data_IF_905354415012
#
_entry.id   IF_905354415012
#
_cell.length_a   1.000
_cell.length_b   1.000
_cell.length_c   1.000
_cell.angle_alpha   90.00
_cell.angle_beta   90.00
_cell.angle_gamma   90.00
#
_symmetry.space_group_name_H-M   'P 1'
#
loop_
_entity.id
_entity.type
_entity.pdbx_description
1 polymer ?
#
# COMPACT_ATOMS: atom_id res chain seq x y z
N UNK A 1 -12.94 34.88 13.51
CA UNK A 1 -14.09 34.74 12.58
C UNK A 1 -14.13 33.62 11.40
N UNK A 2 -14.02 32.52 11.30
CA UNK A 2 -13.69 31.47 10.40
C UNK A 2 -15.34 31.55 9.61
N UNK A 3 -15.11 32.01 8.61
CA UNK A 3 -16.58 31.76 7.82
C UNK A 3 -16.82 30.09 7.29
N UNK A 4 -17.51 29.22 7.67
CA UNK A 4 -18.10 27.77 7.44
C UNK A 4 -19.24 28.37 6.39
N UNK A 5 -18.85 27.31 5.28
CA UNK A 5 -19.66 27.47 4.50
C UNK A 5 -20.52 25.95 4.03
N UNK A 6 -21.92 25.68 3.85
CA UNK A 6 -22.76 24.78 4.08
C UNK A 6 -22.87 24.04 2.80
N UNK A 7 -21.98 22.93 1.97
CA UNK A 7 -22.95 22.89 0.82
C UNK A 7 -24.43 22.37 0.94
N UNK A 8 -25.09 22.99 -0.12
CA UNK A 8 -26.28 23.07 -0.01
C UNK A 8 -27.10 22.24 -1.27
N UNK A 9 -28.07 22.74 -1.85
CA UNK A 9 -27.91 21.85 -4.05
C UNK A 9 -26.95 21.20 -4.34
N UNK A 10 -26.32 20.53 -4.47
CA UNK A 10 -25.86 19.65 -5.67
C UNK A 10 -26.05 19.45 -6.88
N UNK A 11 -26.51 20.10 -7.72
CA UNK A 11 -27.06 19.33 -8.89
C UNK A 11 -25.83 19.05 -10.00
N UNK A 12 -26.06 17.78 -10.71
CA UNK A 12 -25.21 17.83 -11.86
C UNK A 12 -25.71 18.85 -13.18
N UNK A 13 -24.89 18.95 -13.56
CA UNK A 13 -25.63 20.34 -15.14
C UNK A 13 -26.40 19.58 -16.20
N UNK A 14 -25.17 18.30 -16.61
CA UNK A 14 -26.07 17.51 -17.30
C UNK A 14 -25.55 16.01 -17.22
N UNK A 15 -26.58 15.60 -17.69
CA UNK A 15 -26.40 13.98 -17.32
C UNK A 15 -24.68 13.37 -18.33
N UNK A 16 -24.74 13.91 -18.91
CA UNK A 16 -23.31 13.75 -20.09
C UNK A 16 -22.15 14.46 -19.27
N UNK A 17 -22.08 15.20 -18.72
CA UNK A 17 -21.25 16.23 -17.90
C UNK A 17 -20.54 15.49 -16.67
N UNK A 18 -19.21 15.61 -16.24
CA UNK A 18 -18.99 15.26 -14.98
C UNK A 18 -18.86 16.35 -14.27
N UNK A 19 -19.83 17.63 -14.50
CA UNK A 19 -19.71 19.18 -14.15
C UNK A 19 -20.70 19.22 -12.99
N UNK A 20 -20.50 19.21 -11.56
CA UNK A 20 -21.78 19.46 -10.89
C UNK A 20 -21.62 21.01 -10.54
N UNK A 21 -22.82 21.60 -10.39
CA UNK A 21 -22.94 22.94 -9.72
C UNK A 21 -23.35 22.84 -8.24
N UNK A 22 -22.50 23.32 -7.26
CA UNK A 22 -22.96 23.35 -5.56
C UNK A 22 -22.54 24.79 -5.49
N UNK A 23 -23.96 24.81 -4.92
CA UNK A 23 -24.53 26.02 -4.03
C UNK A 23 -23.71 26.07 -2.77
N UNK A 24 -22.77 26.69 -2.38
CA UNK A 24 -22.44 27.43 -1.19
C UNK A 24 -23.34 27.94 -0.40
N UNK A 25 -23.92 27.77 0.99
CA UNK A 25 -24.33 28.97 1.61
C UNK A 25 -23.40 28.97 2.54
N UNK A 26 -23.46 30.35 3.04
CA UNK A 26 -22.66 31.19 4.16
C UNK A 26 -23.40 30.79 5.58
N UNK A 27 -22.69 30.22 6.48
CA UNK A 27 -23.32 29.68 7.69
C UNK A 27 -23.10 30.40 8.80
N UNK A 28 -23.93 30.98 9.78
CA UNK A 28 -23.32 31.66 10.86
C UNK A 28 -22.58 30.65 12.17
N UNK A 29 -21.80 31.66 12.88
CA UNK A 29 -21.54 30.25 14.03
C UNK A 29 -22.56 29.86 14.97
N UNK A 30 -23.65 30.38 14.78
CA UNK A 30 -24.81 30.22 15.47
C UNK A 30 -25.71 28.36 14.73
N UNK A 31 -24.83 27.81 13.72
CA UNK A 31 -26.16 26.85 13.20
C UNK A 31 -25.95 25.85 14.17
N UNK A 32 -27.04 25.54 14.13
CA UNK A 32 -27.77 24.21 15.26
C UNK A 32 -27.36 22.96 14.76
N UNK A 33 -27.23 22.88 13.37
CA UNK A 33 -26.86 21.40 13.02
C UNK A 33 -25.45 21.45 12.65
N UNK A 34 -24.58 22.65 12.59
CA UNK A 34 -23.35 21.92 12.52
C UNK A 34 -22.74 21.72 13.93
N UNK A 35 -23.06 22.90 14.92
CA UNK A 35 -23.37 22.74 16.36
C UNK A 35 -23.10 21.07 16.79
N UNK A 36 -24.44 20.61 16.41
CA UNK A 36 -24.99 18.73 16.42
C UNK A 36 -23.59 18.37 15.97
N UNK A 37 -23.31 18.61 14.44
CA UNK A 37 -22.65 17.59 14.20
C UNK A 37 -20.83 17.55 15.19
N UNK A 38 -20.92 18.82 15.23
CA UNK A 38 -18.83 19.13 16.12
C UNK A 38 -19.67 18.41 17.22
N UNK A 39 -20.59 18.92 18.04
CA UNK A 39 -20.24 18.18 19.11
C UNK A 39 -21.31 16.71 19.49
N UNK A 40 -21.44 15.42 18.45
CA UNK A 40 -21.35 14.42 17.75
C UNK A 40 -20.18 14.15 17.46
N UNK A 41 -19.33 15.14 16.83
CA UNK A 41 -17.56 14.36 16.28
C UNK A 41 -16.85 14.62 17.64
N UNK A 42 -17.13 15.34 19.04
CA UNK A 42 -16.48 15.68 19.97
C UNK A 42 -17.15 14.23 20.89
N UNK A 43 -18.33 14.06 20.64
CA UNK A 43 -18.86 12.57 21.63
C UNK A 43 -17.94 11.69 20.97
N UNK A 44 -18.15 11.20 19.90
CA UNK A 44 -17.45 10.41 18.86
C UNK A 44 -16.05 9.91 19.04
N UNK A 45 -15.58 11.41 19.30
CA UNK A 45 -13.87 11.56 19.17
C UNK A 45 -13.72 11.59 20.98
N UNK A 46 -14.68 11.34 21.77
CA UNK A 46 -14.10 11.56 23.47
C UNK A 46 -13.80 10.25 23.47
N UNK A 47 -12.59 10.22 24.76
CA UNK A 47 -12.13 9.70 25.23
C UNK A 47 -10.86 8.57 24.38
N UNK A 48 -9.38 7.89 25.17
CA UNK A 48 -9.07 7.32 24.13
C UNK A 48 -9.12 6.85 22.68
N UNK A 49 -9.88 6.20 22.79
CA UNK A 49 -10.78 5.21 21.57
C UNK A 49 -11.10 6.04 20.22
N UNK A 50 -11.54 7.56 20.81
CA UNK A 50 -12.25 8.45 19.96
C UNK A 50 -10.82 9.00 19.09
N UNK A 51 -9.76 9.45 20.21
CA UNK A 51 -8.79 10.03 19.43
C UNK A 51 -8.41 8.96 18.84
N UNK A 52 -7.89 7.61 18.69
CA UNK A 52 -7.58 6.89 17.86
C UNK A 52 -7.93 7.08 16.89
N UNK A 53 -9.43 6.82 16.68
CA UNK A 53 -10.05 6.53 15.44
C UNK A 53 -10.22 8.12 14.45
N UNK A 54 -9.90 8.64 15.20
CA UNK A 54 -9.59 10.23 14.60
C UNK A 54 -8.02 10.46 13.73
N UNK A 55 -7.39 9.99 14.43
CA UNK A 55 -6.02 9.59 14.02
C UNK A 55 -6.26 8.65 13.03
N UNK A 56 -6.72 7.84 13.10
CA UNK A 56 -6.87 6.91 11.77
C UNK A 56 -7.69 7.67 10.25
N UNK A 57 -8.44 8.43 10.99
CA UNK A 57 -9.35 8.98 9.82
C UNK A 57 -8.69 10.25 9.14
N UNK A 58 -7.72 11.09 9.70
CA UNK A 58 -6.21 12.14 9.85
C UNK A 58 -5.63 10.93 8.49
N UNK A 59 -5.15 9.99 9.17
CA UNK A 59 -4.17 8.79 8.09
C UNK A 59 -5.14 8.93 6.55
N UNK A 60 -6.42 8.40 6.66
CA UNK A 60 -7.34 8.26 5.51
C UNK A 60 -7.83 9.55 4.25
N UNK A 61 -7.36 10.61 5.34
CA UNK A 61 -7.57 12.04 4.72
C UNK A 61 -6.16 12.55 3.88
N UNK A 62 -4.71 12.10 4.15
CA UNK A 62 -3.66 12.28 3.71
C UNK A 62 -3.28 13.93 4.75
N UNK A 63 -3.91 13.80 5.80
CA UNK A 63 -3.76 14.96 6.91
C UNK A 63 -2.53 13.88 7.59
N UNK A 64 -1.36 13.42 7.15
CA UNK A 64 -0.24 12.84 8.14
C UNK A 64 0.06 13.86 9.13
N UNK A 65 0.69 14.83 9.08
CA UNK A 65 0.92 15.90 10.09
C UNK A 65 0.22 16.27 11.15
N UNK A 66 -1.48 16.13 10.95
CA UNK A 66 -2.04 16.43 11.82
C UNK A 66 -2.53 14.92 12.56
N UNK A 67 -2.61 13.91 12.36
CA UNK A 67 -2.40 12.73 12.97
C UNK A 67 -0.93 12.31 13.98
N UNK A 68 0.29 12.55 13.52
CA UNK A 68 1.16 12.95 14.41
C UNK A 68 1.23 13.58 15.24
N UNK A 69 1.35 14.79 15.61
CA UNK A 69 0.78 15.69 16.06
C UNK A 69 -0.02 15.16 17.12
N UNK A 70 -0.95 14.69 17.08
CA UNK A 70 -2.85 14.13 17.98
C UNK A 70 -2.01 12.59 18.72
N UNK A 71 -1.01 12.10 17.61
CA UNK A 71 -0.69 10.64 18.15
C UNK A 71 0.51 11.42 19.58
N UNK A 72 1.45 12.12 19.19
CA UNK A 72 2.29 12.80 20.05
C UNK A 72 2.03 13.62 21.27
N UNK A 73 0.74 14.18 20.85
CA UNK A 73 0.10 14.85 22.71
C UNK A 73 -0.64 13.60 23.21
N UNK A 74 -1.00 12.24 22.58
CA UNK A 74 -1.97 11.35 23.50
C UNK A 74 -0.53 11.07 24.44
N UNK A 75 0.75 10.83 23.56
CA UNK A 75 1.69 10.01 24.47
C UNK A 75 2.13 10.59 25.47
N UNK A 76 2.27 11.78 25.57
CA UNK A 76 2.58 12.93 26.44
C UNK A 76 1.92 12.85 27.57
N UNK A 77 0.21 12.44 26.96
CA UNK A 77 -0.70 12.14 28.34
C UNK A 77 -0.98 10.58 28.88
N UNK A 78 0.27 10.07 28.20
CA UNK A 78 0.21 8.89 28.24
C UNK A 78 -0.13 8.31 29.85
N UNK A 79 -1.07 7.96 30.81
CA UNK A 79 -0.57 7.56 32.54
C UNK A 79 -0.38 6.45 32.52
N UNK A 80 -0.33 5.18 31.34
CA UNK A 80 0.04 4.03 31.87
C UNK A 80 0.83 3.26 30.40
N UNK A 81 1.53 2.22 30.86
CA UNK A 81 2.01 1.54 29.67
C UNK A 81 1.17 1.02 28.72
N UNK A 82 0.21 0.85 28.64
CA UNK A 82 -0.66 -0.53 28.02
C UNK A 82 -1.05 1.01 26.89
N UNK A 83 -1.71 1.69 27.31
CA UNK A 83 -1.43 3.16 26.57
C UNK A 83 -0.60 3.43 25.58
N UNK A 84 0.71 3.85 26.29
CA UNK A 84 1.95 3.82 25.80
C UNK A 84 2.20 3.03 24.46
N UNK A 85 1.63 1.89 24.91
CA UNK A 85 2.62 0.88 23.58
C UNK A 85 1.33 0.85 22.74
N UNK A 86 0.23 1.04 22.52
CA UNK A 86 -0.88 1.08 21.49
C UNK A 86 -0.62 2.57 21.00
N UNK A 87 0.25 3.46 21.71
CA UNK A 87 -0.07 4.78 20.82
C UNK A 87 1.69 4.74 20.09
N UNK A 88 2.64 3.92 20.54
CA UNK A 88 3.46 3.59 19.72
C UNK A 88 3.18 2.54 18.47
N UNK A 89 2.51 1.81 18.93
CA UNK A 89 2.10 0.96 17.40
C UNK A 89 1.02 1.75 16.67
N UNK A 90 0.45 3.09 16.59
CA UNK A 90 -0.53 4.28 16.09
C UNK A 90 0.42 4.74 15.12
N UNK A 91 2.00 5.49 15.84
CA UNK A 91 2.90 6.05 15.38
C UNK A 91 4.16 5.08 14.52
N UNK A 92 3.97 3.92 14.76
CA UNK A 92 4.79 3.01 13.92
C UNK A 92 3.83 3.15 13.14
N UNK A 93 2.72 2.56 12.69
CA UNK A 93 1.54 2.48 11.47
C UNK A 93 1.33 3.69 10.90
N UNK A 94 1.37 5.05 11.24
CA UNK A 94 1.57 6.09 10.69
C UNK A 94 2.62 6.81 9.56
N UNK A 95 3.79 6.25 10.33
CA UNK A 95 5.26 6.19 9.92
C UNK A 95 5.67 5.20 8.91
N UNK A 96 4.84 3.99 8.97
CA UNK A 96 4.85 3.23 7.97
C UNK A 96 4.53 3.67 6.54
N UNK A 97 3.14 4.42 6.58
CA UNK A 97 2.12 5.11 5.56
C UNK A 97 2.60 6.11 5.36
N UNK A 98 3.69 6.51 5.93
CA UNK A 98 4.64 8.03 5.07
C UNK A 98 5.76 7.43 4.49
N UNK A 99 5.95 6.00 4.77
CA UNK A 99 7.04 4.91 4.06
C UNK A 99 8.58 5.71 4.79
N UNK A 100 8.49 6.17 6.23
CA UNK A 100 9.60 6.28 7.16
C UNK A 100 10.03 5.09 7.64
N UNK A 101 10.28 3.94 7.20
CA UNK A 101 10.54 2.62 7.86
C UNK A 101 11.05 2.65 8.89
N UNK A 102 12.35 2.89 9.08
CA UNK A 102 13.19 3.47 10.14
C UNK A 102 12.21 3.51 11.72
N UNK A 103 11.63 4.65 11.18
CA UNK A 103 11.10 5.37 12.45
C UNK A 103 9.97 4.64 12.65
N UNK A 104 9.32 3.51 11.89
CA UNK A 104 8.26 3.15 11.97
C UNK A 104 8.65 2.39 12.91
N UNK A 105 9.65 1.36 12.07
CA UNK A 105 10.54 0.22 13.10
C UNK A 105 10.51 0.49 14.72
N UNK A 106 11.32 1.48 14.81
CA UNK A 106 11.76 2.07 16.35
C UNK A 106 9.74 2.18 17.07
N UNK A 107 9.61 3.02 16.45
CA UNK A 107 8.04 2.81 17.11
C UNK A 107 7.31 1.89 18.12
N UNK A 108 7.32 0.64 16.92
CA UNK A 108 6.89 -1.13 17.12
C UNK A 108 8.10 -1.09 18.05
N UNK A 109 9.00 -1.65 17.76
CA UNK A 109 9.65 -2.21 19.17
C UNK A 109 9.96 -1.26 20.27
N UNK A 110 9.73 0.14 20.43
CA UNK A 110 9.34 0.62 21.87
C UNK A 110 7.99 0.09 22.10
N UNK A 111 7.14 -0.22 21.09
CA UNK A 111 5.78 -1.07 21.29
C UNK A 111 5.73 -2.21 22.28
N UNK A 112 6.52 -3.24 21.35
CA UNK A 112 6.95 -4.29 21.43
C UNK A 112 7.63 -4.46 23.30
N UNK A 113 8.28 -3.67 23.11
CA UNK A 113 9.78 -3.70 24.24
C UNK A 113 8.24 -3.54 26.00
N UNK A 114 7.21 -2.75 26.03
CA UNK A 114 6.30 -2.32 27.00
C UNK A 114 5.46 -4.00 27.25
N UNK A 115 4.94 -4.05 25.92
CA UNK A 115 4.20 -5.11 25.87
C UNK A 115 4.76 -6.53 26.74
N UNK A 116 6.17 -6.79 26.43
CA UNK A 116 7.26 -7.89 27.00
C UNK A 116 7.31 -7.44 28.34
N UNK A 117 6.80 -6.55 28.91
CA UNK A 117 7.25 -5.88 30.25
C UNK A 117 6.04 -6.64 31.44
N UNK A 118 5.00 -6.86 30.39
CA UNK A 118 3.72 -7.10 31.18
C UNK A 118 3.01 -8.51 30.58
N UNK A 119 3.57 -8.88 29.59
CA UNK A 119 3.01 -10.21 29.01
C UNK A 119 3.84 -10.95 28.91
N UNK A 120 3.38 -12.48 29.26
CA UNK A 120 4.25 -14.03 29.21
C UNK A 120 4.61 -13.53 27.60
N UNK A 121 5.87 -14.31 27.40
CA UNK A 121 6.80 -14.60 25.84
C UNK A 121 5.61 -14.98 24.73
N UNK A 122 5.18 -15.73 24.82
CA UNK A 122 4.37 -16.34 23.98
C UNK A 122 2.76 -16.09 23.96
N UNK A 123 2.80 -14.62 24.62
CA UNK A 123 1.06 -14.17 24.57
C UNK A 123 0.52 -13.82 23.38
N UNK A 124 -0.57 -14.19 23.25
CA UNK A 124 -1.09 -13.67 21.34
C UNK A 124 -1.12 -11.96 21.17
N UNK A 125 -1.43 -11.46 22.17
CA UNK A 125 -1.35 -10.10 21.41
C UNK A 125 0.56 -9.29 20.69
N UNK A 126 1.31 -10.44 21.25
CA UNK A 126 2.39 -9.89 20.65
C UNK A 126 2.96 -10.22 19.13
N UNK A 127 1.58 -11.19 18.55
CA UNK A 127 1.78 -11.82 17.57
C UNK A 127 1.82 -10.24 16.54
N UNK A 128 0.44 -9.39 16.46
CA UNK A 128 0.59 -8.54 15.68
C UNK A 128 1.46 -7.45 15.84
N UNK A 129 2.93 -7.05 16.73
CA UNK A 129 3.60 -6.15 17.24
C UNK A 129 4.39 -6.97 16.50
N UNK A 130 4.97 -8.04 16.19
CA UNK A 130 6.73 -8.95 15.96
C UNK A 130 5.86 -8.79 14.18
N UNK A 131 4.59 -9.06 13.96
CA UNK A 131 4.09 -9.18 12.33
C UNK A 131 4.34 -7.37 11.76
N UNK A 132 4.23 -6.69 12.48
CA UNK A 132 4.28 -5.22 11.97
C UNK A 132 5.89 -4.92 11.96
N UNK A 133 6.37 -5.05 12.89
CA UNK A 133 8.08 -4.95 12.96
C UNK A 133 8.83 -5.66 11.76
N UNK A 134 8.50 -7.13 11.59
CA UNK A 134 8.45 -7.85 10.28
C UNK A 134 8.44 -7.35 9.33
N UNK A 135 7.01 -6.46 8.39
CA UNK A 135 6.58 -5.99 7.51
C UNK A 135 7.62 -4.71 7.05
N UNK A 136 7.69 -4.02 8.33
CA UNK A 136 8.85 -3.08 8.03
C UNK A 136 10.52 -3.19 7.72
N UNK A 137 10.79 -3.98 8.09
CA UNK A 137 11.76 -5.08 7.96
C UNK A 137 12.39 -5.17 6.73
N UNK A 138 11.02 -6.31 6.27
CA UNK A 138 10.75 -6.63 4.52
C UNK A 138 10.86 -5.60 4.02
N UNK A 139 9.91 -4.85 3.88
CA UNK A 139 10.17 -3.03 2.99
C UNK A 139 11.66 -2.56 2.77
N UNK A 140 12.41 -2.78 4.07
CA UNK A 140 13.80 -2.09 4.17
C UNK A 140 14.93 -2.99 3.26
N UNK A 141 14.16 -4.29 3.06
CA UNK A 141 15.27 -5.14 2.64
C UNK A 141 16.08 -6.26 3.69
N UNK A 142 15.87 -5.77 4.86
CA UNK A 142 16.20 -6.89 5.64
C UNK A 142 15.69 -8.04 5.93
N UNK A 143 15.45 -8.99 5.34
CA UNK A 143 14.57 -10.19 5.20
C UNK A 143 15.24 -11.17 6.27
N UNK A 144 16.20 -11.25 6.84
CA UNK A 144 16.94 -11.73 8.04
C UNK A 144 16.14 -11.30 9.15
N UNK A 145 16.41 -10.18 9.51
CA UNK A 145 15.22 -9.69 10.58
C UNK A 145 13.70 -10.13 10.30
N UNK A 146 13.11 -9.80 9.04
CA UNK A 146 11.80 -9.94 9.05
C UNK A 146 11.37 -11.33 8.98
N UNK A 147 11.93 -11.94 8.45
CA UNK A 147 11.59 -13.87 8.86
C UNK A 147 11.54 -14.41 10.38
N UNK A 148 12.90 -13.82 10.78
CA UNK A 148 13.20 -13.85 12.60
C UNK A 148 11.56 -12.69 13.31
N UNK A 149 11.35 -12.16 12.82
CA UNK A 149 9.95 -11.59 13.49
C UNK A 149 8.46 -12.22 12.99
N UNK A 150 8.40 -12.11 11.82
CA UNK A 150 7.62 -13.36 11.45
C UNK A 150 7.37 -14.97 12.02
N UNK A 151 8.64 -15.39 12.33
CA UNK A 151 8.79 -16.71 12.83
C UNK A 151 8.14 -16.82 13.96
N UNK A 152 8.65 -15.73 15.09
CA UNK A 152 8.17 -15.28 16.86
C UNK A 152 6.82 -15.47 16.48
N UNK A 153 5.89 -14.32 15.52
CA UNK A 153 4.52 -13.96 15.43
C UNK A 153 3.40 -15.68 15.15
N UNK A 154 3.95 -16.19 13.92
CA UNK A 154 3.91 -17.28 13.43
C UNK A 154 3.67 -18.43 15.16
N UNK A 155 5.02 -18.77 15.40
CA UNK A 155 4.86 -19.82 16.44
C UNK A 155 4.16 -19.45 18.19
N UNK A 156 3.79 -18.23 17.99
CA UNK A 156 2.60 -17.51 19.02
C UNK A 156 1.23 -18.00 18.75
N UNK A 157 1.00 -17.51 17.60
CA UNK A 157 -0.27 -18.12 16.42
C UNK A 157 -0.72 -19.75 16.45
N UNK A 158 0.59 -20.04 16.00
CA UNK A 158 0.29 -21.78 16.12
C UNK A 158 0.24 -22.78 17.06
N UNK A 159 0.84 -21.87 18.59
CA UNK A 159 0.38 -22.41 19.93
C UNK A 159 -1.07 -22.10 20.18
N UNK A 160 -1.44 -20.76 20.20
CA UNK A 160 -2.58 -19.94 20.83
C UNK A 160 -3.75 -20.13 20.35
N UNK A 161 -3.62 -20.99 18.38
CA UNK A 161 -5.11 -20.91 17.69
C UNK A 161 -5.32 -22.64 17.28
N UNK A 162 -6.14 -23.01 16.88
CA UNK A 162 -6.69 -24.37 15.90
C UNK A 162 -6.34 -24.31 15.08
N UNK A 163 -5.55 -25.49 14.34
CA UNK A 163 -4.36 -25.54 12.85
C UNK A 163 -4.98 -24.82 11.79
N UNK A 164 -6.09 -24.60 11.92
CA UNK A 164 -6.95 -24.12 10.63
C UNK A 164 -7.25 -22.83 10.73
N UNK A 165 -6.61 -21.76 11.58
CA UNK A 165 -7.12 -20.81 11.85
C UNK A 165 -6.91 -19.70 11.43
N UNK A 166 -7.74 -19.28 10.25
CA UNK A 166 -7.20 -18.08 9.13
C UNK A 166 -5.81 -16.71 9.60
N UNK A 167 -5.50 -16.47 10.72
CA UNK A 167 -4.60 -15.90 11.79
C UNK A 167 -3.54 -16.91 10.92
N UNK A 168 -2.85 -17.98 10.81
CA UNK A 168 -2.15 -19.10 10.51
C UNK A 168 -1.84 -18.65 8.91
N UNK A 169 -3.14 -18.96 8.41
CA UNK A 169 -2.85 -18.82 6.82
C UNK A 169 -2.27 -16.95 6.30
N UNK A 170 -2.57 -16.05 7.46
CA UNK A 170 -1.75 -14.89 7.11
C UNK A 170 -0.90 -14.75 7.38
N UNK A 171 0.00 -15.62 8.87
CA UNK A 171 1.50 -15.60 8.82
C UNK A 171 2.10 -16.83 8.05
N UNK A 172 1.89 -17.26 7.58
CA UNK A 172 2.37 -18.53 6.18
C UNK A 172 2.70 -17.46 5.24
N UNK A 173 1.41 -16.81 4.60
CA UNK A 173 1.61 -16.38 3.24
C UNK A 173 2.39 -14.81 3.88
N UNK A 174 2.80 -14.17 4.88
CA UNK A 174 3.93 -13.22 5.22
C UNK A 174 5.23 -13.52 4.98
N UNK A 175 5.35 -14.98 5.49
CA UNK A 175 6.24 -15.74 5.11
C UNK A 175 6.95 -16.28 3.96
N UNK A 176 6.11 -16.56 3.28
CA UNK A 176 5.98 -16.44 1.24
C UNK A 176 6.62 -15.80 1.20
N UNK A 177 5.81 -14.29 0.97
CA UNK A 177 5.98 -13.05 0.96
C UNK A 177 7.66 -12.62 0.95
N UNK A 178 8.11 -13.12 1.83
CA UNK A 178 9.86 -12.59 2.61
C UNK A 178 10.71 -13.77 1.46
N UNK A 179 10.31 -14.78 1.25
CA UNK A 179 10.99 -15.69 0.54
C UNK A 179 11.15 -15.14 -0.90
N UNK A 180 9.58 -14.96 -1.55
CA UNK A 180 9.42 -14.88 -2.79
C UNK A 180 10.51 -13.14 -2.36
N UNK A 181 10.86 -12.10 -2.30
CA UNK A 181 11.32 -11.35 -2.37
C UNK A 181 12.84 -11.41 -2.50
N UNK A 182 13.09 -12.31 -1.24
CA UNK A 182 15.12 -12.79 -1.66
C UNK A 182 14.76 -13.99 -2.60
N UNK A 183 14.00 -14.14 -3.58
CA UNK A 183 13.80 -15.31 -5.01
C UNK A 183 14.32 -16.74 -3.87
N UNK A 184 14.17 -16.50 -3.23
CA UNK A 184 13.42 -18.47 -2.63
C UNK A 184 12.39 -18.88 -2.83
N UNK A 185 11.84 -18.60 -4.53
CA UNK A 185 10.70 -19.21 -5.17
C UNK A 185 10.42 -20.66 -4.38
N UNK A 186 10.99 -21.56 -4.46
CA UNK A 186 10.75 -23.05 -4.13
C UNK A 186 9.81 -22.63 -2.42
N UNK A 187 10.53 -22.20 -1.59
CA UNK A 187 10.02 -21.70 -0.04
C UNK A 187 9.09 -20.76 -0.02
N UNK A 188 8.95 -20.01 -1.01
CA UNK A 188 7.29 -19.02 -1.11
C UNK A 188 6.63 -19.47 -1.59
N UNK A 189 6.49 -20.86 -2.80
CA UNK A 189 5.57 -21.94 -2.82
C UNK A 189 5.25 -22.48 -1.73
N UNK A 190 5.96 -23.28 -0.79
CA UNK A 190 5.67 -24.19 -0.01
C UNK A 190 4.77 -23.56 1.23
N UNK A 191 4.95 -22.36 1.53
CA UNK A 191 4.37 -21.34 2.80
C UNK A 191 3.31 -20.89 2.10
N UNK A 192 2.69 -20.22 0.98
CA UNK A 192 1.71 -19.75 0.05
C UNK A 192 0.84 -20.90 -0.05
N UNK A 193 1.38 -22.31 -0.25
CA UNK A 193 0.81 -23.85 -0.49
C UNK A 193 -0.03 -24.12 1.30
N UNK A 194 0.51 -24.10 2.11
CA UNK A 194 0.02 -24.22 3.41
C UNK A 194 -1.28 -23.42 4.22
N UNK A 195 -0.94 -21.72 3.17
CA UNK A 195 -1.89 -20.78 3.54
C UNK A 195 -3.29 -21.05 2.73
N UNK A 196 -2.89 -21.57 1.62
CA UNK A 196 -3.65 -21.99 0.76
C UNK A 196 -4.65 -22.98 1.37
N UNK A 197 -4.17 -24.41 1.82
CA UNK A 197 -4.27 -25.48 2.52
C UNK A 197 -5.25 -25.16 3.34
N UNK A 198 -5.31 -24.37 4.77
CA UNK A 198 -5.73 -23.83 5.55
C UNK A 198 -6.83 -22.53 5.43
N UNK A 199 -7.12 -21.90 4.31
CA UNK A 199 -7.65 -21.18 3.71
C UNK A 199 -8.78 -21.86 2.84
N UNK A 200 -8.25 -22.96 2.01
CA UNK A 200 -9.61 -23.77 1.85
C UNK A 200 -10.36 -24.58 2.87
N UNK A 201 -9.89 -24.91 4.01
CA UNK A 201 -10.25 -25.83 5.29
C UNK A 201 -11.60 -24.81 5.84
N UNK A 202 -11.21 -23.67 6.01
CA UNK A 202 -11.67 -22.58 6.78
C UNK A 202 -13.02 -21.94 6.07
N UNK A 203 -13.27 -21.51 4.69
CA UNK A 203 -13.75 -20.33 4.40
C UNK A 203 -14.41 -21.57 3.10
N UNK A 204 -15.93 -20.90 2.29
CA UNK A 204 -16.23 -21.21 1.20
C UNK A 204 -15.74 -21.18 -0.14
N UNK A 205 -15.81 -22.28 -0.96
CA UNK A 205 -14.93 -22.08 -2.01
C UNK A 205 -14.96 -20.75 -2.93
N UNK A 206 -15.70 -19.87 -2.76
CA UNK A 206 -15.64 -18.64 -3.75
C UNK A 206 -15.44 -17.33 -2.56
N UNK A 207 -14.76 -17.52 -1.17
CA UNK A 207 -13.97 -16.68 -0.54
C UNK A 207 -13.44 -15.36 -1.27
N UNK A 208 -13.06 -14.27 -1.36
CA UNK A 208 -12.04 -13.59 -1.08
C UNK A 208 -10.75 -13.94 -0.95
N UNK A 209 -10.54 -14.38 0.47
CA UNK A 209 -9.35 -14.39 0.58
C UNK A 209 -8.38 -15.71 -0.39
N UNK A 210 -9.34 -16.93 -0.27
CA UNK A 210 -8.99 -17.70 -1.64
C UNK A 210 -8.44 -17.23 -2.60
N UNK A 211 -9.25 -16.00 -3.11
CA UNK A 211 -8.23 -15.46 -4.07
C UNK A 211 -6.96 -15.01 -3.96
N UNK A 212 -7.09 -14.15 -2.62
CA UNK A 212 -5.65 -13.19 -2.25
C UNK A 212 -4.39 -14.73 -2.39
N UNK A 213 -4.66 -15.97 -1.35
CA UNK A 213 -3.85 -17.37 -1.53
C UNK A 213 -3.36 -17.59 -3.02
N UNK A 214 -4.42 -17.75 -4.23
CA UNK A 214 -3.94 -18.00 -5.41
C UNK A 214 -3.35 -16.75 -5.75
N UNK A 215 -3.51 -15.84 -5.69
CA UNK A 215 -2.94 -14.53 -6.51
C UNK A 215 -0.95 -14.37 -5.60
N UNK A 216 -1.02 -14.67 -4.58
CA UNK A 216 0.43 -14.76 -4.00
C UNK A 216 0.91 -16.19 -4.65
N UNK A 217 0.76 -17.25 -5.20
CA UNK A 217 1.16 -18.12 -6.04
C UNK A 217 1.19 -17.94 -7.46
N UNK A 218 0.65 -16.84 -8.01
CA UNK A 218 0.94 -16.56 -9.42
C UNK A 218 2.05 -15.51 -9.66
N UNK A 219 2.10 -14.95 -8.60
CA UNK A 219 3.40 -13.95 -8.25
C UNK A 219 4.20 -14.80 -8.57
N UNK A 220 4.58 -15.76 -7.42
CA UNK A 220 6.23 -16.60 -7.25
C UNK A 220 6.01 -16.51 -8.57
N UNK A 221 5.35 -17.82 -9.29
CA UNK A 221 5.64 -18.09 -10.88
C UNK A 221 5.85 -17.29 -11.84
N UNK A 222 5.23 -16.24 -11.59
CA UNK A 222 5.58 -14.86 -12.18
C UNK A 222 6.84 -14.29 -12.34
N UNK A 223 7.44 -14.15 -11.04
CA UNK A 223 8.79 -14.02 -10.63
C UNK A 223 9.84 -14.82 -11.19
N UNK A 224 9.60 -16.23 -11.30
CA UNK A 224 10.12 -17.53 -11.91
C UNK A 224 10.19 -16.87 -13.55
N UNK A 225 9.24 -16.68 -14.42
CA UNK A 225 9.10 -16.40 -15.78
C UNK A 225 8.03 -17.69 -16.16
N UNK A 226 7.32 -18.50 -15.33
CA UNK A 226 6.71 -19.40 -15.49
C UNK A 226 5.24 -18.51 -15.82
N UNK A 227 5.01 -17.81 -17.25
CA UNK A 227 3.75 -17.15 -17.11
C UNK A 227 2.70 -17.94 -17.51
N UNK A 228 2.80 -19.17 -18.05
CA UNK A 228 1.67 -19.84 -17.95
C UNK A 228 1.15 -20.22 -16.90
N UNK A 229 1.76 -20.74 -15.96
CA UNK A 229 1.43 -20.62 -14.39
C UNK A 229 1.17 -20.01 -13.75
N UNK A 230 1.52 -18.37 -13.73
CA UNK A 230 1.34 -17.18 -13.29
C UNK A 230 -0.18 -17.19 -13.71
N UNK A 231 -0.35 -17.07 -15.39
CA UNK A 231 -1.99 -17.15 -15.51
C UNK A 231 -2.91 -18.01 -15.23
N UNK A 232 -2.56 -19.42 -15.22
CA UNK A 232 -3.53 -20.32 -14.08
C UNK A 232 -4.24 -19.71 -13.08
N UNK A 233 -3.09 -19.23 -12.07
CA UNK A 233 -3.68 -18.59 -10.52
C UNK A 233 -3.92 -17.60 -10.75
N UNK A 234 -3.69 -16.13 -11.63
CA UNK A 234 -4.19 -15.25 -11.37
C UNK A 234 -5.74 -15.34 -12.13
N UNK A 235 -6.28 -16.03 -13.14
CA UNK A 235 -7.35 -16.48 -13.69
C UNK A 235 -8.31 -17.38 -12.86
N UNK A 236 -8.03 -17.84 -12.22
CA UNK A 236 -8.30 -18.63 -10.67
C UNK A 236 -8.62 -17.44 -9.36
N UNK A 237 -7.72 -16.47 -9.25
CA UNK A 237 -7.95 -15.67 -8.21
C UNK A 237 -9.17 -14.65 -8.54
N UNK A 238 -9.12 -14.29 -10.13
CA UNK A 238 -9.54 -13.14 -10.94
C UNK A 238 -11.28 -14.23 -10.67
N UNK A 239 -11.33 -15.49 -11.17
CA UNK A 239 -12.97 -15.46 -11.27
C UNK A 239 -13.73 -16.47 -9.69
N UNK A 240 -12.93 -16.14 -8.61
CA UNK A 240 -13.64 -16.14 -7.46
C UNK A 240 -13.55 -14.46 -7.09
N UNK A 241 -12.92 -13.89 -7.57
CA UNK A 241 -13.09 -12.44 -6.81
C UNK A 241 -14.75 -11.54 -7.61
N UNK A 242 -14.45 -11.97 -9.19
CA UNK A 242 -16.00 -11.94 -10.10
C UNK A 242 -17.31 -12.62 -9.47
N UNK A 243 -16.89 -13.85 -8.73
CA UNK A 243 -18.47 -14.18 -8.34
C UNK A 243 -18.63 -13.67 -6.72
N UNK A 244 -17.54 -13.14 -5.47
CA UNK A 244 -17.90 -13.19 -4.68
C UNK A 244 -17.76 -11.60 -4.45
N UNK A 245 -17.46 -10.60 -5.54
CA UNK A 245 -17.67 -9.27 -4.94
C UNK A 245 -18.69 -8.31 -6.16
N UNK A 246 -18.96 -6.73 -5.90
CA UNK A 246 -19.42 -6.36 -7.05
C UNK A 246 -18.40 -6.16 -8.09
N UNK A 247 -19.16 -5.89 -8.88
CA UNK A 247 -18.32 -5.63 -10.31
C UNK A 247 -17.08 -4.64 -10.65
N UNK A 248 -17.27 -3.37 -9.58
CA UNK A 248 -16.17 -2.35 -9.79
C UNK A 248 -15.50 -2.45 -8.33
N UNK A 249 -15.44 -3.54 -7.51
CA UNK A 249 -14.61 -3.45 -6.43
C UNK A 249 -13.14 -3.66 -6.66
N UNK A 250 -12.61 -2.55 -5.78
CA UNK A 250 -10.76 -2.91 -6.19
C UNK A 250 -10.12 -3.75 -6.69
N UNK A 251 -10.55 -4.81 -5.80
CA UNK A 251 -10.01 -6.17 -5.84
C UNK A 251 -9.83 -6.98 -6.92
N UNK A 252 -10.88 -6.58 -7.81
CA UNK A 252 -10.99 -6.98 -9.54
C UNK A 252 -10.17 -6.00 -10.00
N UNK A 253 -9.76 -4.58 -9.96
CA UNK A 253 -9.11 -4.15 -10.58
C UNK A 253 -7.35 -4.78 -10.43
N UNK A 254 -7.05 -4.65 -8.88
CA UNK A 254 -6.19 -5.59 -8.63
C UNK A 254 -5.74 -6.66 -9.45
N UNK A 255 -6.61 -7.40 -9.70
CA UNK A 255 -6.58 -9.19 -10.54
C UNK A 255 -6.51 -8.27 -12.26
N UNK A 256 -7.05 -7.93 -12.75
CA UNK A 256 -6.64 -7.54 -14.17
C UNK A 256 -5.27 -6.82 -13.97
N UNK A 257 -4.89 -6.28 -13.41
CA UNK A 257 -3.73 -5.74 -13.08
C UNK A 257 -2.63 -6.73 -13.02
N UNK A 258 -2.91 -7.56 -12.32
CA UNK A 258 -2.02 -8.84 -12.10
C UNK A 258 -1.53 -9.85 -13.45
N UNK A 259 -3.15 -9.96 -14.00
CA UNK A 259 -3.23 -10.35 -15.58
C UNK A 259 -2.26 -9.66 -16.79
N UNK A 260 -2.47 -8.24 -16.66
CA UNK A 260 -2.10 -7.65 -17.74
C UNK A 260 -0.62 -6.74 -17.62
N UNK A 261 -0.34 -7.55 -15.96
CA UNK A 261 1.77 -7.78 -16.17
C UNK A 261 2.01 -8.81 -16.77
N UNK A 262 1.74 -9.78 -16.65
CA UNK A 262 2.60 -11.16 -17.03
C UNK A 262 1.94 -10.84 -18.33
N UNK A 263 0.83 -10.60 -18.76
CA UNK A 263 1.25 -10.21 -20.47
C UNK A 263 1.89 -9.07 -20.93
N UNK A 264 1.94 -8.10 -20.20
CA UNK A 264 3.25 -6.92 -20.53
C UNK A 264 4.89 -8.01 -20.62
N UNK A 265 4.89 -8.55 -19.93
CA UNK A 265 6.27 -9.82 -18.74
C UNK A 265 6.21 -10.64 -20.49
N UNK A 266 5.19 -11.35 -20.94
CA UNK A 266 5.18 -11.73 -22.20
C UNK A 266 5.56 -10.87 -23.76
N UNK A 267 5.27 -9.74 -23.46
CA UNK A 267 5.46 -8.59 -24.54
C UNK A 267 3.82 -8.49 -25.32
N UNK A 268 3.31 -9.01 -24.99
CA UNK A 268 1.85 -8.94 -24.99
C UNK A 268 0.88 -7.53 -25.33
N UNK A 269 1.87 -6.68 -25.66
CA UNK A 269 1.16 -5.23 -25.00
C UNK A 269 -0.04 -4.99 -25.20
N UNK A 270 -0.64 -5.72 -26.55
CA UNK A 270 -2.18 -4.97 -26.61
C UNK A 270 -2.81 -5.98 -25.71
N UNK A 271 -2.73 -6.91 -25.10
CA UNK A 271 -4.00 -7.57 -24.29
C UNK A 271 -2.98 -6.64 -22.85
N UNK A 272 -2.02 -6.67 -22.45
CA UNK A 272 -1.92 -6.02 -21.22
C UNK A 272 -2.57 -4.42 -20.69
N UNK A 273 -2.27 -3.70 -22.20
CA UNK A 273 -3.26 -2.75 -22.53
C UNK A 273 -4.86 -2.95 -21.81
N UNK A 274 -5.54 -4.10 -22.61
CA UNK A 274 -6.69 -4.67 -22.19
C UNK A 274 -6.68 -4.50 -21.07
N UNK A 275 -6.33 -5.22 -20.44
CA UNK A 275 -6.39 -5.24 -18.77
C UNK A 275 -6.14 -4.30 -17.82
N UNK A 276 -4.94 -3.77 -18.42
CA UNK A 276 -4.63 -2.01 -17.02
C UNK A 276 -6.04 -1.59 -17.41
N UNK A 277 -6.45 -1.00 -18.66
CA UNK A 277 -7.06 -0.47 -18.78
C UNK A 277 -8.46 -0.53 -18.00
N UNK A 278 -9.14 -2.02 -17.96
CA UNK A 278 -10.22 -2.48 -17.37
C UNK A 278 -9.91 -2.16 -15.85
N UNK A 279 -8.30 -2.22 -15.53
CA UNK A 279 -7.86 -2.45 -13.88
C UNK A 279 -8.53 -0.48 -13.76
N UNK A 280 -7.75 0.35 -14.49
CA UNK A 280 -8.44 1.60 -14.80
C UNK A 280 -9.32 2.06 -14.46
N UNK A 281 -10.49 1.68 -15.11
CA UNK A 281 -11.38 1.95 -14.84
C UNK A 281 -12.32 1.64 -13.91
N UNK A 282 -12.31 0.81 -13.22
CA UNK A 282 -12.79 0.32 -11.64
C UNK A 282 -12.44 1.65 -10.52
N UNK A 283 -10.86 1.53 -11.36
CA UNK A 283 -10.13 3.01 -9.77
C UNK A 283 -10.86 4.18 -9.86
N UNK A 284 -11.23 4.44 -11.35
CA UNK A 284 -11.76 5.49 -11.57
C UNK A 284 -12.90 5.87 -11.23
N UNK A 285 -13.50 4.81 -11.40
CA UNK A 285 -15.11 4.92 -10.92
C UNK A 285 -15.24 4.83 -9.69
N UNK A 286 -14.30 4.23 -8.61
CA UNK A 286 -14.49 3.76 -7.05
C UNK A 286 -13.74 4.50 -5.85
N UNK A 287 -12.67 5.07 -6.71
CA UNK A 287 -11.23 5.73 -5.71
C UNK A 287 -11.72 7.13 -6.01
N UNK A 288 -11.03 7.91 -4.64
CA UNK A 288 -10.96 9.50 -4.74
C UNK A 288 -9.72 9.43 -6.50
N UNK A 289 -9.90 11.01 -6.70
CA UNK A 289 -9.12 11.30 -7.61
C UNK A 289 -7.58 11.52 -7.74
N UNK A 290 -7.12 11.51 -6.13
CA UNK A 290 -5.81 11.49 -5.78
C UNK A 290 -5.19 10.75 -5.15
N UNK A 291 -6.32 9.12 -5.10
CA UNK A 291 -5.97 7.70 -4.80
C UNK A 291 -4.71 7.52 -5.23
N UNK A 292 -3.63 7.04 -4.12
CA UNK A 292 -2.78 6.04 -5.17
C UNK A 292 -2.39 5.03 -5.82
N UNK A 293 -3.60 4.37 -5.83
CA UNK A 293 -3.93 3.10 -6.60
C UNK A 293 -4.16 3.94 -7.85
N UNK A 294 -4.86 5.13 -8.48
CA UNK A 294 -5.01 5.40 -9.75
C UNK A 294 -4.22 5.76 -10.27
N UNK A 295 -2.76 6.57 -9.41
CA UNK A 295 -1.65 6.76 -9.77
C UNK A 295 -0.63 5.24 -10.36
N UNK A 296 -1.13 4.18 -9.62
CA UNK A 296 -0.49 3.01 -9.95
C UNK A 296 -0.88 2.38 -11.04
N UNK A 297 -2.37 2.39 -11.49
CA UNK A 297 -2.72 1.98 -12.60
C UNK A 297 -2.36 2.88 -13.64
N UNK A 298 -2.14 4.02 -13.63
CA UNK A 298 -1.41 5.01 -14.64
C UNK A 298 -0.28 4.36 -15.12
N UNK A 299 0.97 4.31 -14.11
CA UNK A 299 2.21 3.64 -13.99
C UNK A 299 2.24 2.45 -14.85
N UNK A 300 1.47 1.75 -14.50
CA UNK A 300 1.28 0.09 -15.45
C UNK A 300 1.15 0.48 -16.56
N UNK A 301 0.16 1.19 -17.30
CA UNK A 301 -0.32 1.64 -18.49
C UNK A 301 0.83 2.53 -19.44
N UNK A 302 1.86 3.46 -18.24
CA UNK A 302 3.12 3.96 -19.26
C UNK A 302 3.78 3.47 -19.55
N UNK A 303 4.09 2.04 -18.26
CA UNK A 303 5.29 1.11 -18.77
C UNK A 303 5.09 0.18 -19.88
N UNK A 304 3.52 0.08 -20.02
CA UNK A 304 3.39 -0.60 -21.42
C UNK A 304 3.41 0.21 -22.60
N UNK A 305 3.45 1.30 -22.12
CA UNK A 305 3.81 2.38 -23.49
C UNK A 305 5.56 2.34 -23.70
N UNK A 306 6.27 2.50 -22.90
CA UNK A 306 7.86 2.36 -22.54
C UNK A 306 8.43 1.77 -23.21
N UNK A 307 7.52 0.38 -22.74
CA UNK A 307 8.24 -1.24 -23.21
C UNK A 307 7.74 -0.88 -24.55
N UNK A 308 7.09 -0.46 -25.12
CA UNK A 308 6.67 -0.59 -26.73
C UNK A 308 7.16 0.70 -27.41
N UNK A 309 8.20 1.57 -26.73
CA UNK A 309 8.69 2.62 -27.34
C UNK A 309 8.38 4.31 -27.94
N UNK A 310 6.62 4.15 -27.68
CA UNK A 310 5.74 5.15 -27.55
C UNK A 310 6.25 5.68 -26.23
N UNK A 311 7.37 6.68 -26.50
CA UNK A 311 7.94 7.58 -24.92
C UNK A 311 7.12 8.41 -24.56
N UNK A 312 6.40 9.19 -25.92
CA UNK A 312 5.73 10.30 -25.70
C UNK A 312 4.39 9.95 -24.62
N UNK A 313 3.53 9.07 -25.14
CA UNK A 313 2.25 8.50 -24.18
C UNK A 313 2.97 7.87 -22.59
N UNK A 314 4.00 7.28 -22.71
CA UNK A 314 4.67 6.83 -21.40
C UNK A 314 4.95 8.24 -20.37
N UNK A 315 5.27 8.73 -21.11
CA UNK A 315 5.49 10.37 -20.21
C UNK A 315 4.39 10.78 -20.18
N UNK A 316 3.27 10.98 -20.84
CA UNK A 316 1.76 11.57 -20.71
C UNK A 316 1.36 10.52 -19.49
N UNK A 317 1.28 9.24 -18.89
CA UNK A 317 0.98 8.73 -18.09
C UNK A 317 1.60 8.14 -16.63
N UNK A 318 2.93 8.36 -17.09
CA UNK A 318 4.04 8.97 -15.93
C UNK A 318 3.47 10.04 -14.88
N UNK A 319 3.56 11.05 -16.02
CA UNK A 319 3.26 12.43 -15.13
C UNK A 319 1.78 12.86 -14.51
N UNK A 320 0.83 12.11 -15.26
CA UNK A 320 -0.28 11.91 -14.76
C UNK A 320 0.10 11.00 -13.09
N UNK A 321 0.69 9.82 -13.19
CA UNK A 321 0.96 9.08 -12.02
C UNK A 321 1.66 10.47 -10.98
N UNK A 322 2.77 11.01 -11.50
CA UNK A 322 3.18 11.92 -10.72
C UNK A 322 2.67 12.97 -9.96
N UNK A 323 1.78 13.51 -10.67
CA UNK A 323 1.28 14.43 -10.11
C UNK A 323 -0.21 13.78 -9.15
N UNK A 324 -0.09 13.02 -8.83
CA UNK A 324 -1.08 12.33 -8.12
C UNK A 324 -0.43 11.84 -7.01
N UNK A 325 1.00 11.02 -7.16
CA UNK A 325 1.80 10.80 -5.78
C UNK A 325 1.89 12.11 -4.83
N UNK A 326 1.94 13.02 -5.72
CA UNK A 326 2.52 14.46 -5.02
C UNK A 326 1.75 15.23 -4.37
N UNK A 327 0.42 14.74 -4.74
CA UNK A 327 -0.70 15.30 -4.21
C UNK A 327 -1.16 14.69 -2.76
N UNK A 328 -1.37 13.21 -2.96
CA UNK A 328 -1.42 12.40 -2.08
C UNK A 328 -0.33 11.90 -0.56
N UNK A 329 0.77 12.30 -0.80
CA UNK A 329 1.81 11.59 -0.71
C UNK A 329 2.60 12.32 0.10
N UNK A 330 3.62 12.15 1.76
CA UNK A 330 4.55 13.32 2.27
C UNK A 330 5.56 13.59 0.99
N UNK A 331 6.38 14.56 0.61
CA UNK A 331 7.40 15.09 -0.13
C UNK A 331 8.51 13.88 -0.36
N UNK A 332 8.73 12.85 0.94
CA UNK A 332 9.99 11.79 0.81
C UNK A 332 9.30 10.17 0.28
N UNK A 333 8.04 10.29 -0.27
CA UNK A 333 7.57 8.76 -0.03
C UNK A 333 8.01 8.24 -1.33
N UNK A 334 8.46 6.50 -1.09
CA UNK A 334 8.67 5.71 -1.84
C UNK A 334 8.35 5.94 -3.02
N UNK A 335 7.01 5.77 -3.08
CA UNK A 335 6.22 6.15 -4.45
C UNK A 335 6.61 7.06 -5.81
N UNK A 336 6.75 8.43 -4.57
CA UNK A 336 7.18 9.60 -5.40
C UNK A 336 8.93 9.06 -6.25
N UNK A 337 9.49 8.53 -5.42
CA UNK A 337 11.12 7.83 -6.28
C UNK A 337 11.17 7.03 -6.98
N UNK A 338 9.78 6.07 -7.37
CA UNK A 338 9.48 4.97 -8.29
C UNK A 338 9.06 5.94 -9.37
N UNK A 339 8.07 7.27 -9.25
CA UNK A 339 7.73 7.52 -10.42
C UNK A 339 8.54 8.83 -10.62
N UNK A 340 9.46 9.49 -9.65
CA UNK A 340 10.54 9.94 -10.52
C UNK A 340 11.51 8.90 -11.20
N UNK A 341 11.96 8.05 -10.92
CA UNK A 341 12.88 7.22 -11.46
C UNK A 341 12.15 6.65 -13.41
N UNK A 342 10.62 6.29 -13.09
CA UNK A 342 10.17 5.61 -14.49
C UNK A 342 10.23 7.06 -15.34
N UNK A 343 9.75 8.27 -14.75
CA UNK A 343 9.98 9.45 -15.70
C UNK A 343 11.62 9.55 -16.20
N UNK A 344 12.75 9.57 -15.57
CA UNK A 344 13.80 9.10 -16.15
C UNK A 344 14.07 8.37 -16.62
N UNK A 345 13.71 6.95 -16.83
CA UNK A 345 14.03 6.02 -17.49
C UNK A 345 13.64 6.25 -18.88
N UNK A 346 12.26 7.04 -18.97
CA UNK A 346 11.41 6.99 -20.36
C UNK A 346 12.68 8.32 -20.84
N UNK A 347 13.14 9.36 -20.65
CA UNK A 347 14.35 10.69 -20.86
C UNK A 347 14.94 10.31 -21.00
N UNK A 348 16.13 8.92 -20.58
CA UNK A 348 16.93 8.00 -21.19
C UNK A 348 16.84 7.09 -22.50
N UNK A 349 15.61 6.96 -22.91
CA UNK A 349 15.13 6.01 -23.31
C UNK A 349 14.85 7.09 -24.81
N UNK A 350 14.57 8.39 -24.48
CA UNK A 350 15.03 9.21 -25.91
C UNK A 350 16.32 9.69 -25.96
N UNK A 351 17.21 9.51 -25.27
CA UNK A 351 18.63 10.59 -25.11
C UNK A 351 18.39 11.54 -24.82
N UNK A 352 17.40 11.86 -23.76
CA UNK A 352 17.85 13.52 -23.00
C UNK A 352 18.51 12.71 -21.52
N UNK A 353 19.53 13.06 -21.65
CA UNK A 353 20.27 12.03 -20.50
C UNK A 353 20.40 13.42 -19.44
N UNK A 354 20.23 14.57 -19.76
CA UNK A 354 20.53 15.80 -18.54
C UNK A 354 19.17 15.55 -17.92
N UNK A 355 17.90 15.57 -18.71
CA UNK A 355 16.61 15.05 -17.99
C UNK A 355 16.73 13.97 -17.15
N UNK A 356 16.83 12.61 -17.81
CA UNK A 356 17.20 11.28 -17.36
C UNK A 356 18.30 11.87 -16.01
N UNK A 357 19.05 12.14 -15.45
CA UNK A 357 20.33 12.24 -14.25
C UNK A 357 19.27 12.93 -13.33
N UNK A 358 18.61 14.06 -14.19
CA UNK A 358 17.62 15.00 -13.04
C UNK A 358 16.98 14.37 -12.39
N UNK A 359 15.75 13.23 -12.85
CA UNK A 359 14.92 12.90 -12.12
C UNK A 359 15.51 11.39 -11.37
N UNK A 360 16.42 10.76 -12.03
CA UNK A 360 17.02 9.68 -11.09
C UNK A 360 17.88 10.28 -9.68
N UNK A 361 17.96 11.14 -9.85
CA UNK A 361 18.91 11.97 -8.59
C UNK A 361 17.97 12.07 -7.40
N UNK A 362 16.78 12.96 -8.17
CA UNK A 362 15.72 13.02 -7.00
C UNK A 362 15.18 11.53 -6.63
N UNK A 363 15.38 11.05 -7.26
CA UNK A 363 14.49 9.33 -6.90
C UNK A 363 15.93 8.70 -5.99
N UNK A 364 17.12 8.66 -6.08
CA UNK A 364 17.88 8.10 -5.50
C UNK A 364 18.10 8.87 -4.05
N UNK A 365 18.07 10.18 -4.16
CA UNK A 365 17.82 11.04 -2.99
C UNK A 365 16.52 10.95 -1.68
N UNK A 366 15.62 10.48 -2.40
CA UNK A 366 13.83 9.99 -1.88
C UNK A 366 14.54 8.38 -1.01
N UNK A 367 14.73 7.84 -1.86
CA UNK A 367 15.54 6.51 -1.40
C UNK A 367 16.67 6.30 -0.26
N UNK A 368 17.49 7.36 -0.15
CA UNK A 368 18.35 7.15 0.36
C UNK A 368 18.00 8.18 2.02
N UNK A 369 16.68 8.39 2.15
CA UNK A 369 16.22 8.70 3.23
C UNK A 369 15.44 8.00 3.99
N UNK A 370 14.69 6.87 3.05
CA UNK A 370 13.64 6.14 3.29
C UNK A 370 13.98 4.37 3.61
N UNK A 371 15.51 4.22 3.01
CA UNK A 371 15.98 2.59 2.67
C UNK A 371 17.06 2.47 3.21
N UNK A 372 17.68 1.36 3.86
CA UNK A 372 19.31 1.14 3.97
C UNK A 372 19.77 1.45 2.75
N UNK A 373 21.27 1.57 2.87
CA UNK A 373 22.00 1.65 2.26
C UNK A 373 21.94 0.81 0.61
N UNK A 374 21.91 -0.54 1.34
CA UNK A 374 22.24 -1.80 0.89
C UNK A 374 21.11 -2.40 0.06
N UNK A 375 19.95 -1.41 -0.18
CA UNK A 375 18.73 -1.85 -0.67
C UNK A 375 18.84 -1.90 -2.39
N UNK A 376 17.90 -3.07 -2.39
CA UNK A 376 18.42 -3.54 -4.01
C UNK A 376 17.91 -2.20 -4.59
N UNK A 377 17.00 -1.36 -4.55
CA UNK A 377 16.01 -0.13 -5.64
C UNK A 377 17.29 0.82 -5.25
N UNK A 378 18.13 1.11 -4.27
CA UNK A 378 19.12 2.53 -4.27
C UNK A 378 20.50 1.81 -5.27
N UNK A 379 20.83 0.57 -5.19
CA UNK A 379 21.77 -0.06 -5.97
C UNK A 379 21.53 0.16 -7.58
N UNK A 380 20.16 -0.37 -7.68
CA UNK A 380 19.54 -0.29 -9.32
C UNK A 380 19.38 0.83 -9.86
N UNK A 381 19.10 2.37 -8.37
CA UNK A 381 18.60 3.57 -9.32
C UNK A 381 20.62 4.20 -9.49
N UNK A 382 21.07 3.31 -8.64
CA UNK A 382 23.15 4.00 -9.01
C UNK A 382 23.84 3.33 -10.12
N UNK A 383 22.88 2.14 -10.80
CA UNK A 383 23.55 1.31 -11.65
C UNK A 383 22.74 2.68 -13.13
N UNK A 384 21.60 2.70 -12.71
CA UNK A 384 21.08 3.69 -14.15
C UNK A 384 21.50 5.03 -14.13
N UNK A 385 22.04 5.33 -13.40
CA UNK A 385 22.32 7.19 -13.53
C UNK A 385 24.07 6.80 -13.64
N UNK A 386 24.51 5.93 -13.55
CA UNK A 386 26.09 5.56 -14.04
C UNK A 386 25.95 5.19 -15.08
N UNK A 387 25.06 4.72 -15.89
CA UNK A 387 24.58 3.98 -17.14
C UNK A 387 24.42 5.27 -18.16
N UNK A 388 23.46 6.42 -17.65
CA UNK A 388 23.58 7.26 -18.73
C UNK A 388 24.75 8.34 -18.07
N UNK A 389 25.57 8.47 -17.15
CA UNK A 389 26.71 9.24 -17.10
C UNK A 389 27.63 9.01 -18.39
N UNK A 390 27.67 7.71 -18.86
CA UNK A 390 28.88 6.94 -19.39
C UNK A 390 28.63 7.23 -20.93
N UNK A 391 27.41 7.57 -21.53
CA UNK A 391 26.74 8.08 -22.71
C UNK A 391 27.06 9.60 -22.91
#
# INVERSE_FOLDING_TARGET
>A
MHTVFRIDEVRKLDKKSPLYQVNLKLTSDDDQQLRQLTDRIREESSGSTGWYRMGKLLLKIGQFDKAEELYMALLEQASNDSDRAHIYHQLGWLKDDQGQYKEAASFYEMSLKIEQQTLPEDHPSLAPTYNNIALVYNKMGDYSKALGFYEKSHKILEKALPPNHLSLASSYNNIGQVYNNMGDYSKALEFYEKDLEITKKALPPNHPDLATSYSCIGQVYRNMGDYSKALEFYEKSHQIYEKALPSNHPHLAISYGNIGQVYSNMGDYSKALEFYEKSHQIFEKTLPPNHPDLATSYTCIGQVYNDMGDYSKALEFYEKAHKIFENALPPNHPSLAISYGNIGEVYNNIGNYSKALSFLEKALTIQQKTLPPSHPHIKETIRRINNVKKV
#
